data_IF_193462962587
#
_entry.id   IF_193462962587
#
_cell.length_a   1.000
_cell.length_b   1.000
_cell.length_c   1.000
_cell.angle_alpha   90.00
_cell.angle_beta   90.00
_cell.angle_gamma   90.00
#
_symmetry.space_group_name_H-M   'P 1'
#
loop_
_entity.id
_entity.type
_entity.pdbx_description
1 polymer ?
#
# COMPACT_ATOMS: atom_id res chain seq x y z
N UNK A 1 18.53 8.10 -16.55
CA UNK A 1 18.26 7.81 -15.22
C UNK A 1 17.42 6.79 -14.97
N UNK A 2 18.08 5.10 -14.67
CA UNK A 2 17.17 4.32 -14.28
C UNK A 2 16.31 4.70 -13.40
N UNK A 3 15.15 4.60 -13.29
CA UNK A 3 14.36 5.03 -12.17
C UNK A 3 13.63 3.17 -11.24
N UNK A 4 15.04 2.69 -11.09
CA UNK A 4 14.83 0.99 -10.46
C UNK A 4 14.24 0.87 -9.36
N UNK A 5 13.31 1.22 -9.44
CA UNK A 5 12.48 0.46 -8.25
C UNK A 5 12.23 -1.17 -8.40
N UNK A 6 12.97 -1.88 -7.50
CA UNK A 6 12.57 -3.20 -7.11
C UNK A 6 11.42 -3.44 -7.57
N UNK A 7 10.67 -3.75 -8.49
CA UNK A 7 9.42 -3.68 -9.11
C UNK A 7 8.99 -5.47 -8.37
N UNK A 8 9.54 -6.62 -7.75
CA UNK A 8 9.91 -7.79 -7.75
C UNK A 8 10.43 -7.81 -5.92
N UNK A 9 10.35 -7.09 -5.21
CA UNK A 9 11.01 -7.13 -4.11
C UNK A 9 10.27 -7.74 -3.40
N UNK A 10 10.10 -8.79 -2.75
CA UNK A 10 9.62 -9.58 -1.56
C UNK A 10 8.30 -8.47 -0.79
N UNK A 11 8.62 -7.55 -0.28
CA UNK A 11 7.84 -6.24 0.20
C UNK A 11 6.92 -6.38 -0.39
N UNK A 12 6.89 -5.74 -1.92
CA UNK A 12 5.98 -5.75 -2.89
C UNK A 12 4.95 -6.81 -3.53
N UNK A 13 5.48 -7.77 -3.44
CA UNK A 13 5.07 -8.89 -4.00
C UNK A 13 3.85 -9.30 -2.48
N UNK A 14 3.87 -9.27 -1.26
CA UNK A 14 3.35 -9.29 -0.18
C UNK A 14 2.27 -8.08 -0.63
N UNK A 15 2.45 -7.09 -0.44
CA UNK A 15 1.58 -5.90 -0.92
C UNK A 15 0.56 -6.26 -2.10
N UNK A 16 1.53 -6.36 -3.03
CA UNK A 16 0.58 -6.59 -4.77
C UNK A 16 -0.59 -8.35 -4.01
N UNK A 17 -0.10 -9.52 -3.46
CA UNK A 17 -0.84 -10.25 -2.62
C UNK A 17 -2.09 -9.82 -1.72
N UNK A 18 -1.79 -8.89 -0.81
CA UNK A 18 -2.67 -8.45 -0.22
C UNK A 18 -3.82 -7.68 -0.88
N UNK A 19 -3.65 -6.65 -1.85
CA UNK A 19 -4.29 -5.68 -1.95
C UNK A 19 -5.28 -6.88 -3.50
N UNK A 20 -4.58 -7.80 -4.22
CA UNK A 20 -5.51 -8.82 -5.24
C UNK A 20 -6.40 -9.67 -4.04
N UNK A 21 -5.74 -9.86 -3.18
CA UNK A 21 -6.85 -10.85 -2.56
C UNK A 21 -7.73 -10.05 -1.90
N UNK A 22 -7.91 -8.46 -1.41
CA UNK A 22 -8.61 -7.92 -0.72
C UNK A 22 -9.52 -7.35 -1.89
N UNK A 23 -9.62 -6.97 -2.93
CA UNK A 23 -10.34 -7.33 -4.05
C UNK A 23 -11.11 -8.53 -4.36
N UNK A 24 -10.77 -9.63 -4.19
CA UNK A 24 -11.26 -10.85 -4.31
C UNK A 24 -12.35 -11.24 -3.14
N UNK A 25 -12.09 -10.53 -1.64
CA UNK A 25 -12.77 -10.87 -0.37
C UNK A 25 -13.85 -9.71 -0.68
N UNK A 26 -13.30 -8.49 -1.13
CA UNK A 26 -14.61 -7.63 -0.78
C UNK A 26 -15.95 -7.82 -1.48
N UNK A 27 -16.36 -8.38 -2.25
CA UNK A 27 -17.91 -8.43 -2.86
C UNK A 27 -18.30 -9.49 -1.27
N UNK A 28 -17.37 -10.24 -0.44
CA UNK A 28 -17.91 -11.42 -0.25
C UNK A 28 -18.15 -10.36 2.16
N UNK A 29 -16.68 -9.86 1.93
CA UNK A 29 -17.00 -8.70 3.20
C UNK A 29 -16.16 -7.74 2.79
N UNK A 30 -17.00 -6.67 2.84
CA UNK A 30 -16.25 -5.31 2.85
C UNK A 30 -15.35 -5.09 3.12
N UNK A 31 -14.97 -5.54 5.37
CA UNK A 31 -14.11 -5.14 6.27
C UNK A 31 -13.10 -5.87 5.57
N UNK A 32 -12.89 -7.04 5.98
CA UNK A 32 -11.40 -8.01 5.27
C UNK A 32 -11.01 -7.61 3.67
N UNK A 33 -11.73 -7.44 3.22
CA UNK A 33 -11.49 -6.62 1.82
C UNK A 33 -10.65 -5.30 1.80
N UNK A 34 -11.26 -4.15 2.86
CA UNK A 34 -10.75 -2.97 2.63
C UNK A 34 -10.01 -3.12 3.91
N UNK A 35 -9.94 -3.69 4.82
CA UNK A 35 -8.31 -4.05 5.45
C UNK A 35 -7.29 -4.49 4.96
N UNK A 36 -7.59 -5.62 3.94
CA UNK A 36 -6.68 -5.98 3.15
C UNK A 36 -6.00 -5.17 2.34
N UNK A 37 -6.51 -4.50 1.36
CA UNK A 37 -6.78 -3.56 0.94
C UNK A 37 -5.60 -2.27 0.79
N UNK A 38 -6.32 -1.85 2.49
CA UNK A 38 -5.06 -0.90 3.46
C UNK A 38 -4.28 -1.31 3.37
N UNK A 39 -3.80 -2.69 3.86
CA UNK A 39 -2.68 -3.29 4.25
C UNK A 39 -1.49 -3.04 3.46
N UNK A 40 -1.84 -3.45 2.02
CA UNK A 40 -0.93 -3.59 0.61
C UNK A 40 -0.73 -2.29 0.46
N UNK A 41 -2.07 -1.47 0.61
CA UNK A 41 -0.91 0.09 0.26
C UNK A 41 -0.16 0.79 1.27
N UNK A 42 -0.79 0.41 2.36
CA UNK A 42 0.44 1.12 3.13
C UNK A 42 1.90 0.27 3.48
N UNK A 43 2.42 -1.05 3.10
CA UNK A 43 2.88 -2.26 2.53
C UNK A 43 3.83 -0.98 1.61
N UNK A 44 3.23 -1.22 0.04
CA UNK A 44 3.75 -0.62 -1.01
C UNK A 44 4.27 0.88 -0.73
N UNK A 45 3.41 1.72 -0.01
CA UNK A 45 3.53 2.98 0.12
C UNK A 45 5.05 3.51 1.00
N UNK A 46 5.58 2.26 2.03
CA UNK A 46 6.60 2.48 2.57
C UNK A 46 8.00 1.73 2.01
N UNK A 47 7.48 0.66 1.52
CA UNK A 47 8.59 0.61 0.71
C UNK A 47 9.76 1.40 -0.33
N UNK A 48 8.13 1.98 -1.45
CA UNK A 48 8.54 3.33 -2.39
C UNK A 48 9.31 4.64 -1.48
N UNK A 49 8.92 4.61 -0.03
CA UNK A 49 9.36 5.82 0.20
C UNK A 49 10.79 5.49 0.59
N UNK A 50 11.47 4.38 1.12
CA UNK A 50 12.47 4.15 1.51
C UNK A 50 13.45 3.48 -0.02
N UNK A 51 12.62 3.29 -0.50
CA UNK A 51 13.49 3.29 -1.95
C UNK A 51 13.78 3.73 -2.93
N UNK A 52 13.69 5.08 -2.89
CA UNK A 52 13.28 6.03 -3.76
C UNK A 52 15.21 6.29 -4.41
N UNK A 53 15.27 6.81 -5.56
CA UNK A 53 16.54 7.92 -5.60
C UNK A 53 17.04 8.75 -4.82
N UNK A 54 18.03 9.28 -4.14
CA UNK A 54 18.03 10.53 -3.98
C UNK A 54 17.89 11.56 -4.98
N UNK A 55 17.04 12.24 -5.25
CA UNK A 55 16.37 13.18 -5.57
C UNK A 55 15.28 13.70 -6.01
N UNK A 56 14.07 12.58 -5.82
CA UNK A 56 12.44 13.14 -5.57
C UNK A 56 12.12 13.15 -4.32
N UNK A 57 12.64 13.22 -3.09
CA UNK A 57 12.44 12.99 -2.23
C UNK A 57 11.31 13.57 -1.75
N UNK A 58 10.73 14.87 -2.30
CA UNK A 58 9.58 16.04 -1.65
C UNK A 58 8.85 15.46 -2.08
N UNK A 59 8.65 15.18 -3.74
CA UNK A 59 7.50 14.89 -4.24
C UNK A 59 7.08 13.10 -3.87
N UNK A 60 7.71 12.04 -3.66
CA UNK A 60 7.96 10.47 -2.67
C UNK A 60 7.00 11.11 -1.58
N UNK A 61 7.55 12.06 -0.76
CA UNK A 61 7.32 11.92 0.49
C UNK A 61 5.58 12.13 0.67
N UNK A 62 5.26 12.91 -0.06
CA UNK A 62 4.11 13.70 -0.50
C UNK A 62 3.21 12.40 -1.04
N UNK A 63 3.46 12.11 -2.60
CA UNK A 63 2.82 11.29 -3.26
C UNK A 63 2.29 9.63 -2.37
N UNK A 64 3.98 8.91 -1.64
CA UNK A 64 3.54 7.69 -0.76
C UNK A 64 3.53 7.80 0.37
N UNK A 65 3.77 8.87 0.96
CA UNK A 65 3.58 9.26 2.92
C UNK A 65 1.65 9.44 2.56
N UNK A 66 1.03 9.96 1.65
CA UNK A 66 -0.09 9.79 1.60
C UNK A 66 -0.75 8.61 1.12
N UNK A 67 -0.05 7.85 0.56
CA UNK A 67 -0.55 6.31 -0.02
C UNK A 67 -0.47 5.47 1.67
N UNK A 68 0.25 5.63 2.25
CA UNK A 68 0.42 5.12 3.56
C UNK A 68 -0.20 5.57 4.97
N UNK A 69 -0.95 7.10 4.75
CA UNK A 69 -2.05 7.23 5.83
C UNK A 69 -3.41 6.96 5.11
N UNK A 70 -3.62 6.91 3.82
CA UNK A 70 -4.64 6.12 3.02
C UNK A 70 -4.77 4.72 3.59
N UNK A 71 -3.71 4.10 3.61
CA UNK A 71 -3.80 2.56 3.74
C UNK A 71 -3.97 2.30 4.92
N UNK A 72 -3.36 2.94 5.91
CA UNK A 72 -3.79 3.01 7.75
C UNK A 72 -5.19 3.45 7.65
N UNK A 73 -5.44 4.76 7.21
CA UNK A 73 -6.93 4.78 7.57
C UNK A 73 -8.04 3.79 7.01
N UNK A 74 -8.08 3.26 5.55
CA UNK A 74 -8.40 2.02 4.80
C UNK A 74 -8.63 0.92 6.00
N UNK A 75 -7.77 0.55 6.43
CA UNK A 75 -7.37 -0.26 8.21
C UNK A 75 -8.39 -0.07 8.90
N UNK A 76 -7.93 0.92 9.40
CA UNK A 76 -8.68 1.57 10.68
C UNK A 76 -10.54 1.80 10.63
N UNK A 77 -10.92 2.28 8.98
CA UNK A 77 -12.15 1.88 8.58
C UNK A 77 -13.28 0.97 8.59
N UNK A 78 -11.97 -0.33 8.34
CA UNK A 78 -12.36 -1.52 8.20
C UNK A 78 -12.61 -2.33 9.28
N UNK A 79 -11.62 -1.98 10.09
CA UNK A 79 -11.51 -2.64 11.51
C UNK A 79 -12.99 -1.90 12.62
N UNK A 80 -13.12 -0.92 12.37
CA UNK A 80 -14.16 -0.05 13.09
C UNK A 80 -15.94 0.28 12.87
N UNK A 81 -15.65 -0.28 11.21
CA UNK A 81 -16.88 0.02 10.41
C UNK A 81 -17.56 -1.22 10.16
N UNK A 82 -16.92 -2.31 10.50
CA UNK A 82 -17.87 -4.07 10.53
C UNK A 82 -17.70 -4.99 11.42
#
# INVERSE_FOLDING_TARGET
MDISIPLFSTPLLIAAALIGLGFLIYPFSARLGVVSIGAGTAIMGTVVLFDLPNGFAIESLVLFGFTVVVGIWMMYVGVKNG
#
